data_IF_489621993290
#
_entry.id   IF_489621993290
#
_cell.length_a   1.000
_cell.length_b   1.000
_cell.length_c   1.000
_cell.angle_alpha   90.00
_cell.angle_beta   90.00
_cell.angle_gamma   90.00
#
_symmetry.space_group_name_H-M   'P 1'
#
loop_
_entity.id
_entity.type
_entity.pdbx_description
1 polymer ?
#
# COMPACT_ATOMS: atom_id res chain seq x y z
N UNK A 1 -18.67 -0.54 -14.50
CA UNK A 1 -18.07 -1.59 -14.27
C UNK A 1 -16.33 -1.51 -14.35
N UNK A 2 -15.62 -1.11 -13.18
CA UNK A 2 -14.48 -1.21 -13.61
C UNK A 2 -13.76 -2.91 -14.01
N UNK A 3 -13.98 -2.84 -15.02
CA UNK A 3 -13.02 -4.00 -15.36
C UNK A 3 -11.38 -3.67 -15.91
N UNK A 4 -10.77 -4.14 -15.54
CA UNK A 4 -9.27 -3.89 -15.85
C UNK A 4 -8.33 -4.12 -15.06
N UNK A 5 -8.21 -3.63 -13.98
CA UNK A 5 -7.46 -3.12 -13.03
C UNK A 5 -7.75 -4.03 -10.97
N UNK A 6 -8.67 -4.15 -10.90
CA UNK A 6 -9.05 -4.61 -10.10
C UNK A 6 -9.79 -6.16 -10.01
N UNK A 7 -9.87 -6.60 -10.74
CA UNK A 7 -10.69 -8.05 -11.36
C UNK A 7 -10.02 -9.60 -11.87
N UNK A 8 -8.95 -9.50 -11.43
CA UNK A 8 -8.21 -10.55 -11.35
C UNK A 8 -6.93 -10.92 -10.54
N UNK A 9 -6.63 -10.15 -9.49
CA UNK A 9 -5.40 -10.92 -8.57
C UNK A 9 -4.29 -10.46 -9.14
N UNK A 10 -4.80 -10.31 -10.16
CA UNK A 10 -2.52 -10.57 -11.44
C UNK A 10 -2.08 -9.22 -11.07
N UNK A 11 -1.34 -9.49 -9.35
CA UNK A 11 0.01 -8.48 -9.38
C UNK A 11 1.03 -8.65 -10.20
N UNK A 12 1.19 -7.92 -11.16
CA UNK A 12 2.17 -8.44 -12.12
C UNK A 12 3.50 -8.16 -11.87
N UNK A 13 4.87 -7.82 -12.27
CA UNK A 13 6.12 -7.52 -11.87
C UNK A 13 6.31 -6.21 -12.08
N UNK A 14 6.43 -5.81 -10.18
CA UNK A 14 6.95 -4.70 -10.30
C UNK A 14 8.37 -4.37 -9.33
N UNK A 15 9.13 -3.45 -9.32
CA UNK A 15 10.39 -3.05 -8.97
C UNK A 15 9.37 -2.15 -7.41
N UNK A 16 9.70 -2.30 -6.34
CA UNK A 16 9.20 -1.61 -4.84
C UNK A 16 10.06 -1.11 -4.34
N UNK A 17 9.71 0.28 -3.62
CA UNK A 17 10.89 1.32 -2.94
C UNK A 17 10.21 1.64 -2.01
N UNK A 18 10.40 1.21 -0.85
CA UNK A 18 9.96 1.09 0.58
C UNK A 18 9.96 2.55 1.29
N UNK A 19 9.63 3.88 1.45
CA UNK A 19 9.75 5.25 1.99
C UNK A 19 9.93 4.91 4.03
N UNK A 20 8.51 4.37 4.07
CA UNK A 20 8.11 4.27 5.21
C UNK A 20 7.41 2.35 5.86
N UNK A 21 7.46 2.32 6.63
CA UNK A 21 6.57 0.85 7.40
C UNK A 21 6.86 0.87 8.42
N UNK A 22 5.79 0.12 9.35
CA UNK A 22 5.86 -0.35 10.87
C UNK A 22 4.40 -1.37 10.94
N UNK A 23 4.76 -2.06 11.99
CA UNK A 23 4.06 -2.68 12.28
C UNK A 23 2.70 -2.57 12.64
N UNK A 24 1.33 -2.92 12.41
CA UNK A 24 0.43 -3.02 12.75
C UNK A 24 -0.17 -3.69 13.59
N UNK A 25 0.01 -4.03 15.03
CA UNK A 25 -0.18 -4.88 15.98
C UNK A 25 -1.92 -5.51 16.32
N UNK A 26 -2.63 -4.44 16.30
CA UNK A 26 -3.77 -4.55 16.62
C UNK A 26 -4.53 -5.45 14.96
N UNK A 27 -3.45 -5.78 14.22
CA UNK A 27 -3.92 -6.95 13.02
C UNK A 27 -3.38 -8.28 12.72
N UNK A 28 -3.98 -9.07 12.65
CA UNK A 28 -3.34 -10.57 12.48
C UNK A 28 -4.09 -11.12 11.57
N UNK A 29 -3.22 -11.04 10.30
CA UNK A 29 -4.53 -12.18 9.36
C UNK A 29 -4.72 -13.67 9.99
N UNK A 30 -5.40 -14.43 8.83
CA UNK A 30 -6.15 -15.39 8.90
C UNK A 30 -4.89 -16.67 9.12
N UNK A 31 -3.85 -16.59 8.67
CA UNK A 31 -2.63 -17.55 8.81
C UNK A 31 -1.58 -17.08 10.32
N UNK A 32 -1.97 -15.90 11.12
CA UNK A 32 -1.40 -15.07 12.01
C UNK A 32 -0.10 -14.40 11.87
N UNK A 33 -0.23 -14.34 9.90
CA UNK A 33 0.78 -13.37 10.21
C UNK A 33 0.81 -11.92 10.42
N UNK A 34 1.97 -11.43 10.59
CA UNK A 34 1.65 -9.69 10.84
C UNK A 34 1.28 -8.71 9.75
N UNK A 35 0.73 -8.18 10.21
CA UNK A 35 -0.07 -6.89 9.25
C UNK A 35 1.08 -5.72 9.62
N UNK A 36 1.24 -4.89 8.47
CA UNK A 36 2.19 -3.70 8.48
C UNK A 36 1.44 -2.53 7.82
N UNK A 37 1.57 -1.71 8.07
CA UNK A 37 1.55 -0.35 7.55
C UNK A 37 2.76 0.19 7.14
N UNK A 38 2.25 0.53 5.70
CA UNK A 38 3.31 0.80 4.78
C UNK A 38 3.57 1.98 4.05
N UNK A 39 4.16 3.18 3.49
CA UNK A 39 4.31 4.19 2.63
C UNK A 39 5.33 3.40 1.32
N UNK A 40 5.06 3.35 0.27
CA UNK A 40 6.05 2.36 -0.75
C UNK A 40 5.31 3.01 -2.36
N UNK A 41 6.21 2.76 -3.11
CA UNK A 41 5.88 3.38 -4.55
C UNK A 41 6.62 2.05 -5.34
N UNK A 42 5.80 1.84 -6.64
CA UNK A 42 6.25 0.43 -7.69
C UNK A 42 6.15 1.23 -8.75
N UNK A 43 7.49 0.88 -9.95
CA UNK A 43 7.47 0.64 -10.98
C UNK A 43 7.01 -0.35 -12.04
N UNK A 44 6.44 -0.23 -12.79
CA UNK A 44 6.07 -1.44 -13.41
C UNK A 44 7.12 -1.61 -15.14
N UNK A 45 7.46 -2.37 -15.16
CA UNK A 45 8.18 -2.49 -16.63
C UNK A 45 7.33 -2.05 -17.72
N UNK A 46 7.81 -0.76 -18.63
CA UNK A 46 7.16 -0.43 -19.78
C UNK A 46 5.71 0.20 -19.40
N UNK A 47 5.41 0.65 -18.38
CA UNK A 47 4.72 2.12 -17.68
C UNK A 47 4.88 3.02 -18.01
N UNK A 48 3.59 4.02 -18.54
CA UNK A 48 3.91 5.22 -18.91
C UNK A 48 3.45 6.50 -17.86
N UNK A 49 2.99 6.13 -17.07
CA UNK A 49 2.13 6.81 -15.97
C UNK A 49 3.29 7.19 -14.74
N UNK A 50 4.79 7.00 -15.24
CA UNK A 50 5.18 7.14 -13.23
C UNK A 50 5.12 6.51 -12.44
N UNK A 51 5.65 6.70 -11.23
CA UNK A 51 5.83 5.41 -10.20
C UNK A 51 4.25 5.06 -9.57
N UNK A 52 3.81 4.35 -9.10
CA UNK A 52 2.35 4.33 -8.24
C UNK A 52 2.66 4.21 -7.00
N UNK A 53 2.30 5.19 -6.71
CA UNK A 53 2.63 5.61 -4.73
C UNK A 53 1.09 5.00 -3.98
N UNK A 54 1.68 4.30 -3.40
CA UNK A 54 0.51 3.56 -1.99
C UNK A 54 0.68 3.98 -1.11
N UNK A 55 -0.22 4.68 0.24
CA UNK A 55 0.06 4.33 1.54
C UNK A 55 -1.10 3.31 2.16
N UNK A 56 -1.01 2.26 2.71
CA UNK A 56 -2.20 1.44 2.99
C UNK A 56 -1.56 0.02 3.67
N UNK A 57 -2.10 -0.39 4.96
CA UNK A 57 -2.03 -1.35 5.43
C UNK A 57 -2.31 -3.15 4.63
N UNK A 58 -1.18 -3.72 5.07
CA UNK A 58 -0.94 -4.69 4.13
C UNK A 58 -0.66 -6.10 4.83
N UNK A 59 0.08 -7.67 4.79
CA UNK A 59 0.26 -8.29 4.96
C UNK A 59 2.00 -8.45 5.09
N UNK A 60 2.61 -8.24 5.80
CA UNK A 60 4.31 -7.83 6.08
C UNK A 60 5.01 -8.28 5.07
N UNK A 61 5.18 -9.59 4.26
CA UNK A 61 5.69 -9.99 3.29
C UNK A 61 5.57 -9.71 2.21
N UNK A 62 3.88 -8.52 1.99
CA UNK A 62 3.81 -7.56 0.31
C UNK A 62 4.68 -6.80 1.30
N UNK A 63 5.06 -6.40 1.75
CA UNK A 63 6.45 -5.20 1.84
C UNK A 63 7.95 -5.65 1.88
N UNK A 64 7.95 -6.88 1.55
CA UNK A 64 9.31 -7.06 0.96
C UNK A 64 9.15 -7.15 -0.88
N UNK A 65 10.50 -6.69 -0.80
CA UNK A 65 11.11 -6.10 -2.46
C UNK A 65 11.31 -7.41 -3.45
N UNK A 66 10.14 -7.84 -3.80
CA UNK A 66 9.60 -8.77 -4.52
C UNK A 66 9.54 -8.46 -5.88
N UNK A 67 10.54 -8.86 -6.78
CA UNK A 67 10.00 -8.42 -8.36
C UNK A 67 9.04 -9.11 -9.04
N UNK A 68 7.86 -10.07 -8.31
CA UNK A 68 7.35 -10.94 -8.93
C UNK A 68 6.02 -10.78 -8.59
N UNK A 69 5.33 -9.86 -7.73
CA UNK A 69 4.19 -9.12 -7.61
C UNK A 69 4.27 -8.05 -6.95
N UNK A 70 3.04 -7.05 -7.35
CA UNK A 70 2.86 -6.12 -6.45
C UNK A 70 1.55 -6.64 -4.79
N UNK A 71 2.05 -7.49 -5.04
CA UNK A 71 0.29 -7.73 -3.92
C UNK A 71 -1.18 -7.60 -3.61
N UNK A 72 -1.60 -7.82 -2.92
CA UNK A 72 -3.41 -7.53 -2.97
C UNK A 72 -3.82 -6.60 -2.60
N UNK A 73 -3.22 -6.17 -1.65
CA UNK A 73 -3.26 -4.93 -0.49
C UNK A 73 -4.72 -5.30 0.42
N UNK A 74 -4.83 -6.86 -0.01
CA UNK A 74 -6.02 -7.05 0.87
C UNK A 74 -5.48 -8.62 2.39
N UNK A 75 -5.95 -7.79 3.23
CA UNK A 75 -5.95 -9.15 4.56
C UNK A 75 -6.72 -10.17 4.94
N UNK A 76 -6.66 -11.03 4.58
CA UNK A 76 -7.17 -12.34 5.13
C UNK A 76 -7.88 -11.91 6.37
N UNK A 77 -9.32 -12.06 6.64
CA UNK A 77 -9.38 -12.00 8.46
C UNK A 77 -10.82 -13.30 8.79
N UNK A 78 -10.88 -13.75 9.59
CA UNK A 78 -11.65 -14.90 9.79
C UNK A 78 -13.28 -14.85 9.22
N UNK A 79 -13.53 -13.43 8.97
CA UNK A 79 -15.15 -12.83 8.91
C UNK A 79 -14.93 -11.99 7.67
N UNK A 80 -13.99 -12.25 7.02
CA UNK A 80 -13.92 -11.20 5.71
C UNK A 80 -12.37 -10.44 5.20
N UNK A 81 -12.09 -9.27 4.21
CA UNK A 81 -11.06 -9.03 4.22
C UNK A 81 -10.96 -7.35 4.67
N UNK A 82 -9.64 -6.66 5.11
CA UNK A 82 -9.14 -5.64 5.43
C UNK A 82 -8.76 -5.28 4.01
N UNK A 83 -8.91 -4.06 4.02
CA UNK A 83 -8.14 -2.89 3.01
C UNK A 83 -8.47 -1.93 3.39
N UNK A 84 -7.44 -1.06 3.48
CA UNK A 84 -6.97 0.07 4.29
C UNK A 84 -6.21 0.85 3.65
N UNK A 85 -6.35 2.14 3.17
CA UNK A 85 -5.42 2.89 2.20
C UNK A 85 -5.81 4.27 2.21
N UNK A 86 -4.68 4.82 2.48
CA UNK A 86 -5.62 6.50 2.22
C UNK A 86 -5.13 6.53 0.43
N UNK A 87 -6.34 7.96 -0.12
CA UNK A 87 -6.97 8.15 -1.21
C UNK A 87 -5.12 9.35 -1.50
N UNK A 88 -4.17 9.50 -2.65
CA UNK A 88 -3.33 10.16 -2.78
C UNK A 88 -3.64 11.02 -3.80
N UNK A 89 -4.91 10.57 -4.76
CA UNK A 89 -5.22 11.14 -5.96
C UNK A 89 -6.29 11.10 -6.29
N UNK A 90 -7.13 11.88 -6.78
CA UNK A 90 -8.42 11.93 -7.22
C UNK A 90 -8.68 10.93 -8.42
N UNK A 91 -8.21 10.46 -9.20
CA UNK A 91 -7.96 9.83 -10.47
C UNK A 91 -7.01 8.63 -10.05
N UNK A 92 -7.16 7.51 -11.14
CA UNK A 92 -5.62 6.82 -11.01
C UNK A 92 -4.85 6.88 -12.05
N UNK A 93 -5.09 8.19 -13.14
CA UNK A 93 -4.84 8.66 -13.81
C UNK A 93 -3.76 9.95 -13.97
N UNK A 94 -3.73 10.56 -12.33
CA UNK A 94 -2.86 11.39 -11.86
C UNK A 94 -1.96 10.73 -10.75
N UNK A 95 -0.64 11.49 -11.29
CA UNK A 95 0.19 11.46 -10.51
C UNK A 95 0.03 11.36 -9.10
N UNK A 96 0.18 10.75 -7.71
CA UNK A 96 0.34 11.46 -6.30
C UNK A 96 1.40 12.17 -6.38
N UNK A 97 2.66 12.02 -6.32
CA UNK A 97 3.85 12.77 -6.21
C UNK A 97 4.49 12.85 -7.46
N UNK A 98 5.07 14.09 -8.15
CA UNK A 98 6.11 14.20 -9.39
C UNK A 98 7.34 13.14 -9.44
N UNK A 99 7.76 13.28 -7.88
CA UNK A 99 9.07 12.65 -7.49
C UNK A 99 9.31 12.39 -6.20
N UNK A 100 9.88 10.57 -6.19
CA UNK A 100 10.49 10.33 -4.95
C UNK A 100 11.12 11.39 -3.63
N UNK A 101 11.21 12.48 -4.45
CA UNK A 101 11.98 13.57 -3.40
C UNK A 101 10.28 13.90 -2.84
N UNK A 102 9.67 14.83 -3.84
CA UNK A 102 8.24 15.08 -2.91
C UNK A 102 7.31 14.41 -2.09
N UNK A 103 7.62 12.73 -1.83
CA UNK A 103 6.95 11.67 -1.71
C UNK A 103 7.47 11.59 -0.11
N UNK A 104 8.78 12.05 -0.20
CA UNK A 104 9.73 11.98 0.97
C UNK A 104 9.20 13.54 2.00
N UNK A 105 9.28 14.76 1.25
CA UNK A 105 8.81 16.02 2.30
C UNK A 105 7.41 15.87 2.36
N UNK A 106 6.38 14.76 1.42
CA UNK A 106 5.17 14.94 2.35
C UNK A 106 5.13 13.79 3.69
N UNK A 107 5.97 13.19 3.95
CA UNK A 107 6.12 12.61 5.13
C UNK A 107 6.74 13.55 6.38
N UNK A 108 6.73 14.52 5.80
CA UNK A 108 7.08 15.52 7.00
C UNK A 108 6.17 16.52 7.30
N UNK A 109 5.01 15.85 6.66
CA UNK A 109 3.81 16.74 6.84
C UNK A 109 3.07 16.07 8.19
N UNK A 110 2.11 17.01 9.01
CA UNK A 110 0.95 17.00 9.92
C UNK A 110 0.28 15.74 9.46
N UNK A 111 -0.28 16.25 8.30
CA UNK A 111 -0.75 15.30 7.82
C UNK A 111 -0.61 13.76 7.19
N UNK A 112 0.25 13.54 7.26
CA UNK A 112 1.12 12.06 6.81
C UNK A 112 0.97 11.43 8.49
N UNK A 113 1.05 12.36 9.50
CA UNK A 113 1.62 12.06 10.86
C UNK A 113 0.14 11.53 11.46
N UNK A 114 -0.69 12.20 11.13
CA UNK A 114 -2.47 12.12 11.51
C UNK A 114 -2.91 10.55 10.80
N UNK A 115 -2.76 10.87 9.38
CA UNK A 115 -3.13 9.56 8.82
C UNK A 115 -2.19 8.49 9.10
N UNK A 116 -1.00 8.11 9.19
CA UNK A 116 -0.10 6.94 9.96
C UNK A 116 -0.58 6.74 11.22
N UNK A 117 -1.05 7.69 11.98
CA UNK A 117 -1.13 7.49 13.23
C UNK A 117 -2.57 6.56 13.40
N UNK A 118 -3.47 6.96 12.23
CA UNK A 118 -5.32 6.47 12.10
C UNK A 118 -4.71 4.84 11.38
N UNK A 119 -4.00 4.71 10.73
CA UNK A 119 -3.38 3.40 10.20
C UNK A 119 -2.98 1.99 11.10
N UNK A 120 -1.80 3.15 11.79
CA UNK A 120 -1.20 2.41 12.96
C UNK A 120 -2.49 1.83 14.25
N UNK A 121 -3.20 2.72 14.42
CA UNK A 121 -4.17 2.04 15.32
C UNK A 121 -5.51 1.22 15.21
N UNK A 122 -5.27 0.87 13.57
CA UNK A 122 -6.52 -0.46 13.27
C UNK A 122 -6.45 -1.64 14.46
N UNK A 123 -7.79 -2.45 14.96
CA UNK A 123 -7.49 -3.36 15.25
C UNK A 123 -8.58 -3.99 15.20
N UNK A 124 -8.42 -5.21 15.01
CA UNK A 124 -9.37 -6.63 14.71
C UNK A 124 -9.03 -7.44 15.60
N UNK A 125 -10.68 -8.20 16.38
CA UNK A 125 -10.44 -8.75 17.64
C UNK A 125 -11.60 -9.55 17.30
#
# INVERSE_FOLDING_TARGET
MYSGMYGDGAAGPASRTILNHAPVPGVTNMAGGAAEFGFAFDEYPGATGGPYYFVDVRNAREFLATTDSSGSNQILLPNGVLSAWVVLSDAPSIQAFASPAEAKAWMGTERYAQLKAMLLSLQYA
#
